data_IF_805195220421
#
_entry.id   IF_805195220421
#
_cell.length_a   1.000
_cell.length_b   1.000
_cell.length_c   1.000
_cell.angle_alpha   90.00
_cell.angle_beta   90.00
_cell.angle_gamma   90.00
#
_symmetry.space_group_name_H-M   'P 1'
#
loop_
_entity.id
_entity.type
_entity.pdbx_description
1 polymer ?
#
# COMPACT_ATOMS: atom_id res chain seq x y z
N UNK A 1 13.74 -16.67 -1.22
CA UNK A 1 15.03 -16.93 -1.58
C UNK A 1 15.32 -17.31 -2.90
N UNK A 2 15.06 -18.61 -2.92
CA UNK A 2 15.34 -19.12 -4.35
C UNK A 2 15.43 -18.67 -6.10
N UNK A 3 13.76 -18.32 -5.74
CA UNK A 3 13.22 -17.41 -6.96
C UNK A 3 13.86 -16.14 -7.35
N UNK A 4 14.48 -15.50 -5.93
CA UNK A 4 15.62 -13.89 -6.10
C UNK A 4 16.40 -14.35 -6.30
N UNK A 5 17.24 -15.08 -6.13
CA UNK A 5 18.62 -15.76 -6.60
C UNK A 5 18.60 -16.25 -7.90
N UNK A 6 17.73 -17.01 -8.47
CA UNK A 6 17.14 -17.20 -9.85
C UNK A 6 17.19 -16.31 -10.65
N UNK A 7 16.16 -15.15 -10.42
CA UNK A 7 15.91 -13.83 -11.14
C UNK A 7 17.29 -13.44 -11.22
N UNK A 8 18.31 -13.06 -10.25
CA UNK A 8 19.62 -12.50 -10.05
C UNK A 8 20.35 -12.87 -11.22
N UNK A 9 20.53 -14.35 -11.25
CA UNK A 9 21.56 -14.91 -12.16
C UNK A 9 20.85 -14.92 -14.20
N UNK A 10 19.50 -14.52 -13.99
CA UNK A 10 18.61 -14.29 -15.27
C UNK A 10 18.57 -12.43 -15.78
N UNK A 11 18.94 -11.66 -14.41
CA UNK A 11 18.69 -10.44 -15.00
C UNK A 11 20.45 -9.42 -15.10
N UNK A 12 20.84 -9.48 -16.24
CA UNK A 12 21.94 -8.88 -16.67
C UNK A 12 22.10 -7.40 -15.48
N UNK A 13 23.38 -7.72 -15.57
CA UNK A 13 24.19 -6.17 -14.65
C UNK A 13 23.42 -4.98 -14.66
N UNK A 14 23.47 -4.93 -15.91
CA UNK A 14 22.89 -3.41 -16.85
C UNK A 14 20.96 -2.86 -16.53
N UNK A 15 20.63 -3.80 -15.92
CA UNK A 15 19.07 -3.25 -15.93
C UNK A 15 18.93 -2.27 -14.64
N UNK A 16 19.02 -0.99 -14.28
CA UNK A 16 18.34 -0.42 -13.15
C UNK A 16 17.10 -0.70 -12.38
N UNK A 17 15.83 -1.00 -13.21
CA UNK A 17 14.75 -1.27 -12.75
C UNK A 17 14.99 -2.97 -12.13
N UNK A 18 15.31 -3.96 -12.82
CA UNK A 18 15.46 -5.01 -12.42
C UNK A 18 16.23 -5.17 -10.80
N UNK A 19 17.48 -4.57 -11.04
CA UNK A 19 18.22 -4.22 -9.95
C UNK A 19 16.99 -3.36 -8.53
N UNK A 20 16.59 -2.60 -9.10
CA UNK A 20 15.66 -1.71 -7.77
C UNK A 20 14.43 -3.06 -7.56
N UNK A 21 14.02 -3.74 -8.22
CA UNK A 21 12.98 -5.24 -7.77
C UNK A 21 13.62 -6.23 -7.14
N UNK A 22 15.44 -6.03 -7.33
CA UNK A 22 15.58 -7.48 -6.63
C UNK A 22 15.96 -6.56 -4.77
N UNK A 23 16.68 -5.21 -4.74
CA UNK A 23 17.07 -4.86 -3.75
C UNK A 23 15.81 -4.81 -2.76
N UNK A 24 14.88 -4.38 -3.63
CA UNK A 24 13.06 -4.11 -2.99
C UNK A 24 13.15 -5.44 -2.52
N UNK A 25 13.01 -6.72 -2.80
CA UNK A 25 12.87 -8.09 -2.51
C UNK A 25 13.41 -8.36 -1.55
N UNK A 26 14.86 -8.27 -1.26
CA UNK A 26 15.87 -8.59 -0.44
C UNK A 26 15.65 -7.87 1.39
N UNK A 27 15.12 -6.36 0.74
CA UNK A 27 14.84 -5.69 1.91
C UNK A 27 13.22 -5.73 2.81
N UNK A 28 12.07 -6.56 2.03
CA UNK A 28 10.97 -6.59 2.10
C UNK A 28 11.13 -8.45 2.94
N UNK A 29 12.51 -9.07 2.69
CA UNK A 29 12.97 -10.22 3.37
C UNK A 29 13.89 -9.63 4.68
N UNK A 30 14.10 -9.26 4.57
CA UNK A 30 15.55 -8.71 5.74
C UNK A 30 13.91 -8.00 6.73
N UNK A 31 12.93 -7.57 6.31
CA UNK A 31 11.82 -7.03 7.44
C UNK A 31 10.57 -7.77 7.94
N UNK A 32 11.17 -9.27 7.07
CA UNK A 32 10.05 -10.28 7.54
C UNK A 32 10.86 -11.19 8.32
N UNK A 33 12.17 -11.04 8.05
CA UNK A 33 12.61 -12.08 9.26
C UNK A 33 13.11 -10.97 10.35
N UNK A 34 12.53 -10.01 10.70
CA UNK A 34 12.88 -9.39 12.07
C UNK A 34 13.27 -7.87 12.09
N UNK A 35 13.80 -7.82 10.74
CA UNK A 35 15.22 -6.57 10.60
C UNK A 35 14.58 -5.21 11.25
N UNK A 36 15.07 -4.47 11.49
CA UNK A 36 14.70 -3.51 12.46
C UNK A 36 14.33 -2.32 11.64
N UNK A 37 12.97 -1.61 11.77
CA UNK A 37 12.19 -0.44 11.18
C UNK A 37 13.73 0.89 10.38
N UNK A 38 14.50 1.39 11.09
CA UNK A 38 15.51 2.32 11.00
C UNK A 38 16.04 1.80 9.98
N UNK A 39 16.79 0.40 10.21
CA UNK A 39 17.32 -0.32 8.80
C UNK A 39 16.80 -0.32 7.44
N UNK A 40 15.45 -1.02 7.72
CA UNK A 40 14.83 -1.13 6.67
C UNK A 40 14.54 0.07 5.79
N UNK A 41 14.08 1.46 6.31
CA UNK A 41 13.54 2.89 6.26
C UNK A 41 15.05 3.02 5.03
N UNK A 42 16.35 3.05 5.87
CA UNK A 42 17.41 3.41 4.60
C UNK A 42 17.56 2.64 3.44
N UNK A 43 17.35 1.17 3.52
CA UNK A 43 17.85 0.66 2.64
C UNK A 43 16.16 0.75 1.66
N UNK A 44 14.92 1.01 2.02
CA UNK A 44 14.23 1.58 0.89
C UNK A 44 14.15 3.11 0.18
N UNK A 45 15.14 4.13 1.02
CA UNK A 45 15.35 5.40 0.53
C UNK A 45 16.34 4.86 -0.49
N UNK A 46 17.51 4.00 -0.22
CA UNK A 46 19.00 3.97 -1.14
C UNK A 46 18.60 3.45 -2.63
N UNK A 47 17.36 2.63 -2.39
CA UNK A 47 16.42 1.96 -3.46
C UNK A 47 15.62 2.99 -4.12
N UNK A 48 15.00 3.88 -3.90
CA UNK A 48 14.47 5.28 -4.31
C UNK A 48 15.61 5.96 -5.18
N UNK A 49 16.51 6.16 -4.65
CA UNK A 49 17.63 7.06 -4.83
C UNK A 49 18.48 6.42 -6.34
N UNK A 50 17.92 5.25 -6.31
CA UNK A 50 18.70 4.60 -7.32
C UNK A 50 17.81 4.69 -8.65
N UNK A 51 16.43 5.30 -8.62
CA UNK A 51 16.00 5.65 -9.85
C UNK A 51 16.27 6.79 -10.36
N UNK A 52 17.10 7.54 -9.77
CA UNK A 52 17.56 8.96 -9.84
C UNK A 52 16.41 10.36 -9.96
N UNK A 53 15.46 10.05 -9.48
CA UNK A 53 13.82 10.88 -9.08
C UNK A 53 14.58 11.53 -7.80
N UNK A 54 15.08 12.83 -7.67
CA UNK A 54 14.71 13.16 -6.17
C UNK A 54 13.90 12.95 -5.19
N UNK A 55 14.16 12.54 -4.25
CA UNK A 55 13.21 12.69 -2.89
C UNK A 55 12.83 14.19 -3.18
N UNK A 56 11.45 14.21 -3.17
CA UNK A 56 10.98 15.66 -3.34
C UNK A 56 11.62 16.44 -2.26
N UNK A 57 12.27 17.48 -2.75
CA UNK A 57 12.28 18.68 -1.75
C UNK A 57 11.24 18.71 -1.48
N UNK A 58 10.87 19.35 0.01
CA UNK A 58 9.97 19.87 0.47
C UNK A 58 9.21 21.52 0.27
N UNK A 59 10.39 21.86 -0.32
CA UNK A 59 10.86 23.62 -0.76
C UNK A 59 10.68 23.84 -2.41
N UNK A 60 10.79 22.93 -3.24
CA UNK A 60 10.31 23.16 -4.46
C UNK A 60 9.23 22.94 -4.88
N UNK A 61 8.50 23.72 -5.19
CA UNK A 61 6.64 23.68 -5.64
C UNK A 61 6.74 23.15 -7.24
N UNK A 62 7.75 23.04 -7.57
CA UNK A 62 7.93 22.77 -9.01
C UNK A 62 7.36 21.22 -9.18
N UNK A 63 6.34 20.46 -9.32
CA UNK A 63 6.04 19.94 -10.02
C UNK A 63 6.51 19.20 -11.19
N UNK A 64 7.69 18.49 -10.77
CA UNK A 64 8.29 17.28 -11.55
C UNK A 64 6.99 16.21 -11.96
N UNK A 65 6.01 16.37 -13.06
CA UNK A 65 5.04 14.98 -13.02
C UNK A 65 6.07 14.11 -13.88
N UNK A 66 6.90 13.52 -13.10
CA UNK A 66 7.12 12.47 -13.60
C UNK A 66 6.65 11.26 -13.55
N UNK A 67 6.52 10.30 -14.30
CA UNK A 67 5.75 8.96 -14.11
C UNK A 67 6.54 8.35 -13.29
N UNK A 68 5.31 7.58 -12.14
CA UNK A 68 6.08 6.97 -11.03
C UNK A 68 6.14 5.34 -11.58
N UNK A 69 7.21 4.54 -11.78
CA UNK A 69 7.12 3.27 -11.83
C UNK A 69 6.67 2.37 -10.62
N UNK A 70 5.59 1.22 -10.97
CA UNK A 70 5.61 0.32 -10.20
C UNK A 70 6.09 -0.02 -8.79
N UNK A 71 7.61 -0.01 -8.93
CA UNK A 71 8.61 -0.60 -8.00
C UNK A 71 8.89 1.27 -7.03
N UNK A 72 8.63 2.36 -7.69
CA UNK A 72 8.86 3.53 -6.78
C UNK A 72 7.46 3.36 -5.97
N UNK A 73 6.19 3.43 -5.96
CA UNK A 73 4.86 3.92 -5.64
C UNK A 73 4.98 2.42 -4.53
N UNK A 74 5.70 1.34 -4.63
CA UNK A 74 5.80 0.55 -3.57
C UNK A 74 6.78 0.75 -2.66
N UNK A 75 7.68 0.92 -2.92
CA UNK A 75 9.21 1.86 -2.06
C UNK A 75 8.29 3.11 -0.92
N UNK A 76 7.61 3.78 -2.21
CA UNK A 76 6.98 5.04 -0.69
C UNK A 76 6.12 4.33 0.16
N UNK A 77 5.32 3.78 -0.11
CA UNK A 77 4.03 3.28 0.50
C UNK A 77 4.80 2.01 1.54
N UNK A 78 6.11 0.92 1.43
CA UNK A 78 7.22 1.05 1.97
C UNK A 78 7.17 1.49 3.47
N UNK A 79 7.83 3.18 3.08
CA UNK A 79 8.60 3.95 3.71
C UNK A 79 7.69 4.03 4.81
N UNK A 80 6.92 4.91 4.16
CA UNK A 80 5.02 5.01 5.14
C UNK A 80 5.09 4.10 6.12
N UNK A 81 4.66 3.04 6.21
CA UNK A 81 4.60 1.64 6.67
C UNK A 81 5.72 1.82 7.81
N UNK A 82 7.06 1.47 7.55
CA UNK A 82 7.88 1.70 8.27
C UNK A 82 7.93 3.18 9.46
N UNK A 83 7.49 4.09 9.10
CA UNK A 83 7.51 5.25 9.78
C UNK A 83 6.52 5.60 10.74
N UNK A 84 5.37 5.05 10.48
CA UNK A 84 3.93 4.68 11.31
C UNK A 84 4.08 4.66 12.41
N UNK A 85 5.31 4.03 13.08
CA UNK A 85 5.61 4.55 14.61
C UNK A 85 6.17 5.37 15.23
N UNK A 86 6.88 6.40 14.25
CA UNK A 86 7.34 7.54 14.60
C UNK A 86 6.59 8.60 14.22
N UNK A 87 6.33 9.35 15.34
CA UNK A 87 5.12 11.03 15.38
C UNK A 87 5.00 11.85 14.64
N UNK A 88 5.70 11.76 13.19
CA UNK A 88 5.34 12.56 11.89
C UNK A 88 4.80 12.65 10.79
N UNK A 89 3.30 12.79 10.45
CA UNK A 89 2.30 12.22 9.62
C UNK A 89 2.39 12.81 8.48
N UNK A 90 2.44 14.40 8.91
CA UNK A 90 2.43 15.48 7.70
C UNK A 90 2.88 15.17 6.36
N UNK A 91 4.38 14.66 6.78
CA UNK A 91 5.34 14.46 5.48
C UNK A 91 4.77 13.26 4.36
N UNK A 92 4.50 12.26 5.47
CA UNK A 92 3.97 11.07 4.82
C UNK A 92 2.35 11.21 4.53
N UNK A 93 1.89 11.51 5.21
CA UNK A 93 0.24 12.53 4.36
C UNK A 93 0.01 12.83 3.13
N UNK A 94 0.75 14.08 2.95
CA UNK A 94 1.31 14.77 1.45
C UNK A 94 1.84 13.80 0.70
N UNK A 95 2.98 13.18 0.89
CA UNK A 95 3.75 11.88 -0.25
C UNK A 95 2.64 10.96 -1.04
N UNK A 96 1.64 10.28 0.15
CA UNK A 96 0.23 9.68 -0.39
C UNK A 96 -0.47 10.22 -0.96
N UNK A 97 -0.77 11.11 -0.58
CA UNK A 97 -1.96 12.33 -1.47
C UNK A 97 -1.18 12.42 -2.79
N UNK A 98 0.24 13.30 -2.78
CA UNK A 98 0.65 13.36 -4.62
C UNK A 98 0.44 12.02 -5.32
N UNK A 99 0.71 10.60 -4.64
CA UNK A 99 0.57 9.31 -5.28
C UNK A 99 -0.77 9.19 -5.63
N UNK A 100 -1.62 9.08 -4.85
CA UNK A 100 -2.91 9.22 -5.27
C UNK A 100 -3.34 10.24 -6.25
N UNK A 101 -3.03 11.34 -6.00
CA UNK A 101 -3.38 11.89 -7.53
C UNK A 101 -2.49 11.48 -8.71
N UNK A 102 -1.15 10.99 -8.80
CA UNK A 102 -0.71 10.71 -9.73
C UNK A 102 -1.72 9.00 -10.39
N UNK A 103 -2.00 8.36 -9.33
CA UNK A 103 -2.59 7.50 -9.81
C UNK A 103 -4.17 7.62 -10.54
N UNK A 104 -4.63 8.74 -9.79
CA UNK A 104 -6.29 9.31 -10.57
C UNK A 104 -6.10 9.63 -11.67
N UNK A 105 -4.92 10.53 -12.24
CA UNK A 105 -4.33 11.07 -13.05
C UNK A 105 -4.22 9.72 -14.50
N UNK A 106 -3.58 8.59 -14.09
CA UNK A 106 -3.51 7.32 -15.13
C UNK A 106 -4.55 6.61 -15.62
N UNK A 107 -5.57 7.15 -15.05
CA UNK A 107 -7.07 6.42 -15.65
C UNK A 107 -7.11 5.10 -15.03
N UNK A 108 -6.06 4.14 -14.29
CA UNK A 108 -6.33 2.98 -13.30
C UNK A 108 -6.31 1.61 -14.51
N UNK A 109 -5.72 2.30 -15.85
CA UNK A 109 -6.31 1.18 -16.74
C UNK A 109 -5.20 -0.20 -16.28
N UNK A 110 -4.49 -0.03 -15.36
CA UNK A 110 -3.49 -1.30 -15.27
C UNK A 110 -4.12 -2.29 -13.81
N UNK A 111 -3.56 -3.19 -13.89
CA UNK A 111 -4.42 -3.99 -12.50
C UNK A 111 -3.38 -3.57 -11.33
N UNK A 112 -2.01 -3.48 -11.63
CA UNK A 112 -1.06 -2.84 -11.08
C UNK A 112 -1.48 -1.43 -9.91
N UNK A 113 -2.07 -0.33 -11.08
CA UNK A 113 -2.72 0.26 -10.66
C UNK A 113 -3.29 0.52 -9.63
N UNK A 114 -4.61 -0.03 -10.11
CA UNK A 114 -5.88 -0.19 -8.95
C UNK A 114 -5.71 -1.04 -7.96
N UNK A 115 -4.55 -2.03 -7.78
CA UNK A 115 -4.32 -2.46 -6.19
C UNK A 115 -3.40 -1.26 -5.57
N UNK A 116 -2.62 -0.17 -6.10
CA UNK A 116 -1.81 0.51 -5.66
C UNK A 116 -2.58 1.71 -5.65
N UNK A 117 -3.37 2.14 -5.65
CA UNK A 117 -4.71 2.87 -5.54
C UNK A 117 -5.52 2.46 -4.45
N UNK A 118 -5.90 1.34 -4.28
CA UNK A 118 -6.44 0.78 -2.55
C UNK A 118 -5.62 0.68 -2.17
N UNK A 119 -4.06 0.41 -2.29
CA UNK A 119 -3.35 0.26 -1.19
C UNK A 119 -2.52 1.96 -0.02
N UNK A 120 -3.14 2.48 -1.02
CA UNK A 120 -2.57 4.07 -1.30
C UNK A 120 -3.42 4.73 -0.42
N UNK A 121 -5.34 4.23 -0.77
CA UNK A 121 -6.49 5.17 0.34
C UNK A 121 -6.21 4.56 1.29
N UNK A 122 -5.82 2.76 1.42
CA UNK A 122 -6.05 2.32 3.09
C UNK A 122 -4.83 3.22 3.66
N UNK A 123 -3.97 3.64 3.55
CA UNK A 123 -2.61 4.21 4.79
C UNK A 123 -2.91 5.59 4.46
N UNK A 124 -3.57 6.26 3.89
CA UNK A 124 -4.48 7.65 4.11
C UNK A 124 -5.81 7.59 5.01
N UNK A 125 -6.25 6.49 4.92
CA UNK A 125 -7.34 6.28 5.27
C UNK A 125 -7.34 6.21 7.48
N UNK A 126 -6.17 5.33 7.51
CA UNK A 126 -5.50 4.94 8.72
C UNK A 126 -5.32 5.84 9.55
N UNK A 127 -3.91 6.61 8.48
CA UNK A 127 -3.03 7.65 8.92
C UNK A 127 -3.93 8.94 9.47
N UNK A 128 -5.20 9.25 8.33
CA UNK A 128 -6.46 10.34 8.67
C UNK A 128 -6.94 9.56 10.29
N UNK A 129 -7.29 8.73 10.26
CA UNK A 129 -7.53 7.84 11.47
C UNK A 129 -7.20 8.26 12.48
N UNK A 130 -5.36 8.18 12.93
CA UNK A 130 -4.98 8.13 13.68
C UNK A 130 -4.62 9.70 14.44
N UNK A 131 -4.93 10.83 13.10
CA UNK A 131 -4.60 12.27 13.60
C UNK A 131 -6.07 13.09 13.90
N UNK A 132 -7.07 11.81 13.92
CA UNK A 132 -8.49 12.10 14.06
C UNK A 132 -9.28 13.00 12.99
N UNK A 133 -8.76 12.74 11.67
CA UNK A 133 -9.41 13.72 10.34
C UNK A 133 -10.73 12.37 10.06
N UNK A 134 -11.66 12.10 10.75
CA UNK A 134 -12.39 10.86 10.05
C UNK A 134 -13.17 10.80 9.12
N UNK A 135 -13.37 12.17 9.15
CA UNK A 135 -14.20 12.48 7.19
C UNK A 135 -13.42 12.46 6.53
N UNK A 136 -12.44 12.36 6.41
CA UNK A 136 -11.07 11.96 5.30
C UNK A 136 -11.24 10.68 5.50
N UNK A 137 -10.49 9.89 6.01
CA UNK A 137 -10.27 8.73 6.65
C UNK A 137 -11.89 7.74 6.26
N UNK A 138 -13.26 8.04 6.56
CA UNK A 138 -14.12 7.62 5.16
C UNK A 138 -14.15 7.48 4.22
N UNK A 139 -13.69 9.01 3.22
CA UNK A 139 -13.79 8.85 2.03
C UNK A 139 -12.98 8.12 1.55
N UNK A 140 -11.67 7.97 1.95
CA UNK A 140 -10.60 7.34 1.74
C UNK A 140 -11.09 5.91 1.26
N UNK A 141 -11.72 4.94 2.96
CA UNK A 141 -12.07 4.07 2.48
C UNK A 141 -13.09 3.31 1.34
N UNK A 142 -14.45 4.57 1.22
CA UNK A 142 -15.57 4.02 0.70
C UNK A 142 -14.56 4.44 -0.99
N UNK A 143 -13.35 5.03 -1.41
CA UNK A 143 -13.23 5.16 -2.70
C UNK A 143 -12.57 4.23 -2.97
N UNK A 144 -11.50 3.56 -2.26
CA UNK A 144 -10.90 2.18 -2.26
C UNK A 144 -12.14 1.41 -2.23
N UNK A 145 -12.89 1.18 -0.98
CA UNK A 145 -14.52 0.04 -1.27
C UNK A 145 -14.70 -0.27 -2.79
N UNK A 146 -15.40 1.04 -3.30
CA UNK A 146 -15.93 1.00 -4.79
C UNK A 146 -15.11 0.18 -5.75
N UNK A 147 -13.85 0.84 -5.68
CA UNK A 147 -13.01 0.10 -6.28
C UNK A 147 -12.57 -1.40 -5.89
N UNK A 148 -12.43 -1.92 -4.93
CA UNK A 148 -12.36 -3.13 -5.10
C UNK A 148 -13.75 -3.98 -5.30
N UNK A 149 -14.80 -3.22 -5.41
CA UNK A 149 -16.49 -3.89 -5.83
C UNK A 149 -15.87 -4.38 -7.43
N UNK A 150 -15.91 -2.94 -8.11
CA UNK A 150 -15.57 -2.99 -9.55
C UNK A 150 -14.68 -3.82 -9.65
N UNK A 151 -13.16 -4.05 -9.28
CA UNK A 151 -12.47 -5.16 -9.94
C UNK A 151 -12.29 -6.57 -9.24
N UNK A 152 -12.88 -7.05 -8.19
CA UNK A 152 -13.05 -7.77 -7.53
C UNK A 152 -11.86 -7.89 -6.58
N UNK A 153 -10.86 -7.26 -6.29
CA UNK A 153 -9.62 -6.86 -5.62
C UNK A 153 -10.34 -6.85 -3.77
N UNK A 154 -10.51 -7.90 -3.27
CA UNK A 154 -11.09 -7.74 -1.84
C UNK A 154 -10.23 -7.87 -0.66
N UNK A 155 -8.53 -8.24 -1.07
CA UNK A 155 -7.45 -8.38 -0.11
C UNK A 155 -7.98 -7.07 1.18
N UNK A 156 -7.65 -5.82 0.75
CA UNK A 156 -7.89 -5.08 1.64
C UNK A 156 -9.41 -4.52 2.17
N UNK A 157 -10.18 -4.78 1.45
CA UNK A 157 -11.67 -4.90 2.06
C UNK A 157 -12.32 -4.82 3.06
N UNK A 158 -11.35 -5.91 4.06
CA UNK A 158 -12.40 -6.09 5.84
C UNK A 158 -11.08 -5.30 6.28
N UNK A 159 -10.08 -4.59 5.87
CA UNK A 159 -9.20 -3.84 6.98
C UNK A 159 -9.77 -2.13 6.94
N UNK A 160 -10.41 -1.84 5.32
CA UNK A 160 -11.15 -1.18 5.04
C UNK A 160 -12.60 -0.51 5.73
N UNK A 161 -13.05 -1.75 5.75
CA UNK A 161 -14.69 -1.67 6.81
C UNK A 161 -14.17 -1.23 8.38
N UNK A 162 -13.59 -1.89 8.40
CA UNK A 162 -13.07 -1.71 9.81
C UNK A 162 -12.14 -0.92 10.87
N UNK A 163 -11.58 -0.07 9.38
CA UNK A 163 -11.32 1.66 9.55
C UNK A 163 -12.48 2.39 9.37
N UNK A 164 -13.50 2.39 8.11
CA UNK A 164 -14.68 2.70 8.15
C UNK A 164 -16.00 2.76 9.55
N UNK A 165 -15.79 1.64 10.03
CA UNK A 165 -16.69 1.16 11.41
C UNK A 165 -16.03 2.50 12.04
N UNK A 166 -14.78 2.65 12.48
CA UNK A 166 -14.16 3.04 13.52
C UNK A 166 -14.44 4.79 12.84
N UNK A 167 -13.95 5.23 12.33
CA UNK A 167 -14.39 6.28 11.77
C UNK A 167 -15.98 6.60 12.09
N UNK A 168 -16.89 6.17 11.06
CA UNK A 168 -18.12 6.06 11.41
C UNK A 168 -18.74 6.17 13.35
N UNK A 169 -17.92 5.25 14.22
CA UNK A 169 -18.60 5.37 15.24
C UNK A 169 -18.22 6.72 15.66
N UNK A 170 -16.84 6.97 15.41
CA UNK A 170 -16.52 8.64 16.14
C UNK A 170 -17.19 9.52 16.02
N UNK A 171 -18.29 9.07 14.75
CA UNK A 171 -19.07 10.58 14.01
C UNK A 171 -20.27 10.18 14.64
N UNK A 172 -20.66 8.93 15.71
CA UNK A 172 -22.36 8.99 16.09
C UNK A 172 -22.52 7.80 15.43
N UNK A 173 -22.57 7.53 13.74
CA UNK A 173 -23.49 6.56 13.21
C UNK A 173 -22.79 5.20 13.33
N UNK A 174 -23.49 5.12 14.77
CA UNK A 174 -23.31 3.60 14.99
C UNK A 174 -24.03 2.37 14.31
N UNK A 175 -25.25 2.55 14.05
CA UNK A 175 -25.86 1.69 12.96
C UNK A 175 -25.37 1.23 11.99
N UNK A 176 -24.51 2.55 10.93
CA UNK A 176 -23.78 2.65 9.52
C UNK A 176 -22.25 1.64 10.02
N UNK A 177 -21.78 1.97 11.01
CA UNK A 177 -20.57 0.89 11.89
C UNK A 177 -20.93 -0.02 12.49
N UNK A 178 -21.97 -0.76 12.77
CA UNK A 178 -22.18 -2.18 12.73
C UNK A 178 -22.50 -3.44 11.58
N UNK A 179 -22.92 -1.98 10.44
CA UNK A 179 -23.06 -2.74 9.45
C UNK A 179 -21.84 -3.25 8.42
N UNK A 180 -21.09 -2.13 8.30
CA UNK A 180 -19.95 -2.31 8.19
C UNK A 180 -18.85 -3.28 8.57
N UNK A 181 -18.99 -3.56 9.78
CA UNK A 181 -18.20 -4.65 10.64
C UNK A 181 -18.71 -6.53 10.46
N UNK A 182 -19.85 -5.99 10.14
CA UNK A 182 -20.70 -7.21 10.12
C UNK A 182 -19.91 -7.55 8.17
N UNK A 183 -19.90 -6.26 7.29
CA UNK A 183 -19.06 -7.13 6.14
C UNK A 183 -18.13 -6.95 6.19
N UNK A 184 -17.16 -6.84 7.09
CA UNK A 184 -15.38 -6.85 6.91
C UNK A 184 -15.46 -8.73 7.79
N UNK A 185 -16.45 -8.81 8.22
CA UNK A 185 -16.24 -10.55 8.94
C UNK A 185 -16.58 -11.01 7.88
N UNK A 186 -17.93 -11.11 6.82
CA UNK A 186 -18.33 -12.01 5.87
C UNK A 186 -17.31 -11.92 5.05
N UNK A 187 -16.67 -11.13 4.80
CA UNK A 187 -15.66 -11.26 3.73
C UNK A 187 -14.26 -11.55 3.86
N UNK A 188 -13.91 -11.31 5.10
CA UNK A 188 -12.78 -11.78 6.25
C UNK A 188 -12.77 -13.60 6.14
N UNK A 189 -13.85 -13.89 6.07
CA UNK A 189 -14.12 -15.23 6.33
C UNK A 189 -13.77 -16.19 4.90
N UNK A 190 -14.72 -15.28 3.59
CA UNK A 190 -14.37 -15.35 2.86
C UNK A 190 -13.17 -15.51 1.80
N UNK A 191 -12.38 -14.60 2.29
CA UNK A 191 -11.08 -15.00 1.71
C UNK A 191 -10.76 -16.09 2.44
N UNK A 192 -10.65 -16.64 4.16
CA UNK A 192 -10.27 -17.63 4.50
C UNK A 192 -10.31 -18.58 4.10
N UNK A 193 -11.52 -19.46 3.45
CA UNK A 193 -12.08 -20.04 2.60
C UNK A 193 -11.25 -20.36 1.57
N UNK A 194 -11.48 -19.29 0.96
CA UNK A 194 -10.49 -19.17 -0.99
C UNK A 194 -9.14 -19.53 -0.36
N UNK A 195 -8.27 -19.25 0.68
CA UNK A 195 -7.18 -19.58 0.55
C UNK A 195 -6.87 -21.12 1.12
N UNK A 196 -8.08 -21.75 2.09
CA UNK A 196 -8.33 -23.38 2.25
C UNK A 196 -8.38 -23.99 0.92
N UNK A 197 -9.13 -23.51 0.26
CA UNK A 197 -9.37 -24.13 -1.08
C UNK A 197 -8.46 -24.24 -2.14
N UNK A 198 -7.35 -23.18 -2.07
CA UNK A 198 -6.38 -22.95 -3.21
C UNK A 198 -5.35 -24.08 -2.66
N UNK A 199 -5.00 -24.22 -1.09
CA UNK A 199 -4.14 -25.25 -0.70
C UNK A 199 -4.59 -26.45 -0.73
N UNK A 200 -5.64 -26.58 -0.53
CA UNK A 200 -6.36 -28.32 -1.05
C UNK A 200 -5.99 -28.38 -2.24
N UNK A 201 -6.53 -27.83 -3.24
CA UNK A 201 -6.35 -27.71 -4.57
C UNK A 201 -4.38 -28.32 -5.13
N UNK A 202 -3.50 -27.62 -4.36
CA UNK A 202 -2.25 -27.35 -4.57
C UNK A 202 -1.61 -28.80 -3.81
N UNK A 203 -2.44 -29.18 -3.04
CA UNK A 203 -2.09 -30.85 -2.29
C UNK A 203 -2.72 -32.05 -3.33
N UNK A 204 -3.11 -31.94 -4.33
CA UNK A 204 -3.45 -32.92 -4.90
C UNK A 204 -2.62 -32.64 -6.46
N UNK A 205 -2.11 -31.57 -6.56
CA UNK A 205 -1.09 -31.64 -7.49
C UNK A 205 0.09 -31.71 -7.46
#
# INVERSE_FOLDING_TARGET
VQQLELYRELSGDNNRQEQQWLSLGETVLHWWSGGEAVNIEQLLQRILEMSGMPLADEESGCQAVGSYTACEILIRQLLVACRSGLREFDGDILQLRRLLEYLTAADLNLRWQKQAYISVCYQLADLSSLIGEYPGSIRYCRDALILCVQTGEFRYAPMLLSLLASGMTKRGDTKRAGEAKAFACVIDKMLAEQSCLLKFIEGIL
#
